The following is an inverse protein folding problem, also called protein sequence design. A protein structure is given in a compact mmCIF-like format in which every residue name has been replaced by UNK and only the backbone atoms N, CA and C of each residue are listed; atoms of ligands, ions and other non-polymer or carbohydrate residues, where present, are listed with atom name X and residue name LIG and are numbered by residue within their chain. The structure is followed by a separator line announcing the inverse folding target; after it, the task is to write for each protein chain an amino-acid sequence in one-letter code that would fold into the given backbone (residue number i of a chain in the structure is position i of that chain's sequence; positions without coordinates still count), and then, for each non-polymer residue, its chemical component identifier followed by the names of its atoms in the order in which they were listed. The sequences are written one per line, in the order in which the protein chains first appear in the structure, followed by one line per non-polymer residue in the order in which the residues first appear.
data_IF_240455308684
#
_entry.id   IF_240455308684
#
_cell.length_a   1.000
_cell.length_b   1.000
_cell.length_c   1.000
_cell.angle_alpha   90.00
_cell.angle_beta   90.00
_cell.angle_gamma   90.00
#
_symmetry.space_group_name_H-M   'P 1'
#
loop_
_entity.id
_entity.type
_entity.pdbx_description
1 polymer ?
#
# COMPACT_ATOMS: atom_id res chain seq x y z
N UNK A 1 -16.27 -11.68 -9.94
CA UNK A 1 -14.82 -12.16 -10.19
C UNK A 1 -14.13 -13.15 -9.55
N UNK A 2 -13.35 -14.29 -9.94
CA UNK A 2 -12.95 -14.96 -9.05
C UNK A 2 -11.52 -14.34 -8.41
N UNK A 3 -11.73 -14.05 -7.04
CA UNK A 3 -10.33 -13.56 -6.15
C UNK A 3 -9.43 -14.30 -6.31
N UNK A 4 -8.25 -14.06 -6.99
CA UNK A 4 -6.96 -14.56 -6.37
C UNK A 4 -6.42 -14.67 -5.36
N UNK A 5 -6.38 -15.70 -4.36
CA UNK A 5 -5.91 -15.89 -2.94
C UNK A 5 -4.49 -15.99 -3.18
N UNK A 6 -3.60 -14.75 -2.78
CA UNK A 6 -2.63 -14.87 -2.55
C UNK A 6 -1.97 -15.26 -1.32
N UNK A 7 -0.12 -15.46 -0.98
CA UNK A 7 0.34 -15.52 0.16
C UNK A 7 1.34 -14.40 0.28
N UNK A 8 1.44 -13.51 1.53
CA UNK A 8 2.43 -12.56 2.04
C UNK A 8 3.03 -13.16 2.89
N UNK A 9 4.83 -13.76 2.58
CA UNK A 9 5.55 -13.85 4.02
C UNK A 9 6.27 -12.76 4.31
N UNK A 10 6.26 -12.38 5.73
CA UNK A 10 7.06 -11.06 5.76
C UNK A 10 8.41 -12.22 7.05
N UNK A 11 8.87 -11.94 7.11
CA UNK A 11 10.40 -11.95 7.75
C UNK A 11 10.70 -11.12 8.79
N UNK A 12 10.76 -11.35 10.03
CA UNK A 12 11.45 -10.50 11.20
C UNK A 12 12.65 -10.60 12.01
N UNK A 13 13.48 -9.49 12.11
CA UNK A 13 14.82 -9.82 12.47
C UNK A 13 14.50 -10.08 13.62
N UNK A 14 13.09 -9.57 14.49
CA UNK A 14 13.31 -10.15 16.24
C UNK A 14 11.79 -10.02 16.45
N UNK A 15 11.49 -10.83 17.40
CA UNK A 15 10.34 -11.12 17.94
C UNK A 15 9.28 -9.60 18.25
N UNK A 16 10.02 -9.02 19.25
CA UNK A 16 8.95 -7.59 18.98
C UNK A 16 8.38 -8.05 20.67
N UNK A 17 8.12 -6.75 20.88
CA UNK A 17 7.10 -7.20 22.29
C UNK A 17 5.29 -7.37 21.34
N UNK A 18 4.61 -7.62 22.41
CA UNK A 18 3.22 -8.14 22.11
C UNK A 18 2.41 -6.86 21.69
N UNK A 19 3.22 -5.45 22.28
CA UNK A 19 2.06 -4.26 22.01
C UNK A 19 3.09 -3.69 20.30
N UNK A 20 4.01 -4.19 19.92
CA UNK A 20 4.91 -3.47 18.86
C UNK A 20 4.05 -4.87 18.07
N UNK A 21 3.85 -5.98 18.20
CA UNK A 21 3.15 -7.14 17.24
C UNK A 21 1.68 -6.57 16.82
N UNK A 22 1.28 -6.10 18.08
CA UNK A 22 -0.48 -5.76 17.86
C UNK A 22 -0.29 -4.75 16.60
N UNK A 23 0.32 -3.45 17.11
CA UNK A 23 0.38 -2.46 16.47
C UNK A 23 1.25 -2.88 15.08
N UNK A 24 2.03 -3.25 14.77
CA UNK A 24 2.35 -4.10 13.54
C UNK A 24 0.84 -4.88 13.18
N UNK A 25 0.95 -6.05 13.38
CA UNK A 25 -0.74 -6.29 12.89
C UNK A 25 -2.14 -5.39 12.49
N UNK A 26 -2.16 -4.26 13.25
CA UNK A 26 -3.33 -3.39 13.08
C UNK A 26 -2.89 -2.52 11.88
N UNK A 27 -1.55 -1.84 12.05
CA UNK A 27 -1.41 -0.94 10.45
C UNK A 27 -1.46 -2.15 9.50
N UNK A 28 -0.80 -3.58 9.77
CA UNK A 28 -1.28 -3.88 8.43
C UNK A 28 -2.25 -4.32 7.84
N UNK A 29 -3.45 -4.69 8.80
CA UNK A 29 -4.71 -4.90 8.13
C UNK A 29 -5.33 -3.56 8.10
N UNK A 30 -4.91 -1.96 8.28
CA UNK A 30 -5.34 -1.17 7.79
C UNK A 30 -4.50 -0.81 6.70
N UNK A 31 -3.37 -1.07 6.34
CA UNK A 31 -3.20 -1.25 5.20
C UNK A 31 -4.01 -1.74 4.12
N UNK A 32 -4.01 -2.98 4.29
CA UNK A 32 -4.63 -3.91 3.47
C UNK A 32 -5.87 -3.71 3.19
N UNK A 33 -6.64 -3.44 4.23
CA UNK A 33 -7.86 -2.95 4.14
C UNK A 33 -8.67 -1.45 3.39
N UNK A 34 -7.24 -0.66 3.85
CA UNK A 34 -7.35 0.63 2.31
C UNK A 34 -7.19 0.41 0.99
N UNK A 35 -5.67 -0.59 0.77
CA UNK A 35 -5.79 -0.56 -0.83
C UNK A 35 -6.71 -1.43 -1.30
N UNK A 36 -7.49 -2.24 -0.55
CA UNK A 36 -8.38 -3.15 -1.07
C UNK A 36 -10.11 -2.65 -1.42
N UNK A 37 -10.41 -1.34 -0.28
CA UNK A 37 -11.36 -0.92 -0.76
C UNK A 37 -10.86 0.38 -1.71
N UNK A 38 -9.66 0.78 -1.85
CA UNK A 38 -9.30 1.89 -2.93
C UNK A 38 -9.39 1.59 -3.81
N UNK A 39 -9.00 -0.15 -4.25
CA UNK A 39 -9.51 -1.04 -5.34
C UNK A 39 -10.47 -1.09 -5.72
N UNK A 40 -11.42 -1.35 -5.32
CA UNK A 40 -12.42 -1.74 -5.31
C UNK A 40 -13.64 -0.56 -6.11
N UNK A 41 -12.93 0.57 -5.21
CA UNK A 41 -13.82 1.95 -5.89
C UNK A 41 -13.23 2.52 -7.07
N UNK A 42 -11.98 2.18 -7.22
CA UNK A 42 -11.50 2.57 -8.66
C UNK A 42 -12.03 1.61 -9.71
N UNK A 43 -12.66 -0.25 -9.21
CA UNK A 43 -13.05 -0.26 -10.62
C UNK A 43 -14.46 0.01 -10.82
N UNK A 44 -15.07 0.14 -9.31
CA UNK A 44 -16.55 1.17 -9.69
C UNK A 44 -16.36 2.24 -10.50
N UNK A 45 -15.45 3.27 -10.30
CA UNK A 45 -15.52 4.63 -11.06
C UNK A 45 -15.13 4.43 -12.50
N UNK A 46 -14.10 2.76 -12.55
CA UNK A 46 -13.44 2.98 -14.17
C UNK A 46 -14.09 3.16 -15.11
N UNK A 47 -14.06 3.54 -16.22
CA UNK A 47 -14.44 3.82 -17.77
C UNK A 47 -14.91 2.98 -18.73
N UNK A 48 -14.17 1.48 -18.17
CA UNK A 48 -14.34 0.45 -18.65
C UNK A 48 -15.24 -0.43 -17.75
N UNK A 49 -15.60 -0.46 -16.99
CA UNK A 49 -16.32 -1.37 -15.79
C UNK A 49 -18.19 -1.35 -16.71
N UNK A 50 -18.82 -2.35 -16.28
CA UNK A 50 -19.85 -2.87 -17.11
C UNK A 50 -20.69 -1.85 -16.36
N UNK A 51 -20.66 -0.79 -15.71
CA UNK A 51 -21.71 -0.53 -14.37
C UNK A 51 -21.65 1.31 -14.77
N UNK A 52 -21.55 1.50 -16.04
CA UNK A 52 -21.52 2.81 -16.28
C UNK A 52 -22.75 4.12 -16.50
N UNK A 53 -24.11 3.28 -16.70
CA UNK A 53 -25.42 3.59 -16.90
C UNK A 53 -25.80 4.08 -15.04
N UNK A 54 -25.14 3.94 -14.03
CA UNK A 54 -25.39 4.44 -12.81
C UNK A 54 -24.48 5.79 -12.42
N UNK A 55 -23.52 5.72 -12.92
CA UNK A 55 -22.31 6.53 -12.44
C UNK A 55 -21.99 7.69 -12.17
N UNK A 56 -22.91 8.48 -13.61
CA UNK A 56 -23.21 9.55 -14.20
C UNK A 56 -24.34 10.12 -13.45
N UNK A 57 -25.24 9.38 -12.61
CA UNK A 57 -27.04 9.57 -12.23
C UNK A 57 -25.72 9.97 -10.63
N UNK A 58 -24.58 9.20 -10.10
CA UNK A 58 -24.45 9.24 -8.64
C UNK A 58 -23.45 10.47 -8.40
N UNK A 59 -22.36 10.92 -9.95
CA UNK A 59 -21.33 12.17 -9.59
C UNK A 59 -22.74 13.64 -9.49
N UNK A 60 -23.67 13.11 -9.96
CA UNK A 60 -24.38 14.70 -10.82
C UNK A 60 -25.94 14.90 -9.76
N UNK A 61 -26.12 13.90 -9.66
CA UNK A 61 -27.53 14.25 -8.65
C UNK A 61 -27.22 13.99 -6.88
N UNK A 62 -26.15 13.03 -6.58
CA UNK A 62 -26.05 13.01 -4.99
C UNK A 62 -24.86 14.24 -4.45
N UNK A 63 -24.74 15.22 -5.87
CA UNK A 63 -23.78 16.58 -5.17
C UNK A 63 -22.41 15.93 -4.13
N UNK A 64 -21.67 14.55 -4.69
CA UNK A 64 -20.86 14.46 -3.75
C UNK A 64 -19.89 15.65 -3.16
N UNK A 65 -19.86 15.93 -2.07
CA UNK A 65 -18.76 17.48 -1.52
C UNK A 65 -17.85 16.27 -1.57
N UNK A 66 -16.82 16.36 -2.52
CA UNK A 66 -15.64 16.05 -2.39
C UNK A 66 -14.69 16.69 -2.00
N UNK A 67 -14.88 16.88 -0.82
CA UNK A 67 -14.49 17.55 0.47
C UNK A 67 -12.60 17.03 -0.02
N UNK A 68 -11.24 18.00 0.41
CA UNK A 68 -10.09 18.18 0.19
C UNK A 68 -9.87 16.59 1.24
N UNK A 69 -10.66 15.79 1.82
CA UNK A 69 -10.12 14.80 2.94
C UNK A 69 -10.88 13.75 2.49
N UNK A 70 -11.29 13.52 1.44
CA UNK A 70 -11.87 11.77 1.21
C UNK A 70 -11.17 11.16 1.55
N UNK A 71 -11.47 10.18 2.83
CA UNK A 71 -11.01 9.14 3.34
C UNK A 71 -11.76 8.01 3.27
N UNK A 72 -11.76 6.88 2.52
CA UNK A 72 -12.68 5.85 2.36
C UNK A 72 -12.56 5.25 3.68
N UNK A 73 -13.83 5.19 4.20
CA UNK A 73 -13.77 3.86 5.63
C UNK A 73 -13.42 2.60 5.28
N UNK A 74 -12.05 2.27 6.14
CA UNK A 74 -11.34 1.18 6.00
C UNK A 74 -11.83 0.11 6.71
N UNK A 75 -12.74 0.33 7.76
CA UNK A 75 -13.59 -0.58 8.40
C UNK A 75 -13.94 -1.73 7.40
N UNK A 76 -13.83 -3.05 8.32
CA UNK A 76 -13.84 -4.41 8.00
C UNK A 76 -14.85 -4.65 7.54
N UNK A 77 -16.59 -3.83 8.04
CA UNK A 77 -17.55 -4.28 7.29
C UNK A 77 -17.94 -4.04 6.18
N UNK A 78 -16.94 -3.36 5.11
CA UNK A 78 -16.83 -2.97 3.28
C UNK A 78 -16.19 -4.08 2.71
N UNK A 79 -15.61 -4.97 3.67
CA UNK A 79 -14.92 -6.29 3.42
C UNK A 79 -15.43 -7.63 2.80
N UNK A 80 -15.49 -7.98 1.95
CA UNK A 80 -16.28 -9.70 1.93
C UNK A 80 -15.61 -10.49 3.10
N UNK A 81 -16.58 -11.42 3.94
CA UNK A 81 -15.25 -12.28 4.72
C UNK A 81 -14.55 -13.32 4.28
N UNK A 82 -15.02 -13.57 2.75
CA UNK A 82 -13.38 -14.41 1.93
C UNK A 82 -12.43 -13.48 1.40
N UNK A 83 -12.61 -12.07 1.61
CA UNK A 83 -11.46 -11.50 1.15
C UNK A 83 -10.71 -10.47 2.04
N UNK A 84 -10.83 -10.95 3.34
CA UNK A 84 -10.36 -10.02 4.43
C UNK A 84 -8.63 -11.05 4.74
N UNK A 85 -8.00 -10.08 5.46
CA UNK A 85 -6.88 -10.24 5.64
C UNK A 85 -6.71 -11.67 6.84
N UNK A 86 -6.42 -12.69 6.68
CA UNK A 86 -6.05 -13.97 7.50
C UNK A 86 -4.77 -14.10 7.82
N UNK A 87 -4.18 -14.56 9.10
CA UNK A 87 -2.94 -15.16 9.32
C UNK A 87 -3.10 -16.62 9.16
N UNK A 88 -2.13 -16.78 8.14
CA UNK A 88 -2.82 -18.08 8.02
C UNK A 88 -1.40 -19.21 8.64
N UNK A 89 -0.17 -18.99 8.68
CA UNK A 89 0.93 -19.94 9.73
C UNK A 89 1.63 -18.33 10.21
N UNK A 90 2.03 -18.53 12.08
CA UNK A 90 3.23 -17.75 12.46
C UNK A 90 3.80 -18.89 12.67
N UNK A 91 5.47 -18.58 12.43
CA UNK A 91 6.57 -19.27 12.97
C UNK A 91 7.49 -18.57 13.98
N UNK A 92 6.87 -18.36 15.33
CA UNK A 92 7.95 -17.88 16.25
C UNK A 92 9.52 -18.70 16.11
N UNK A 93 10.20 -18.60 15.80
CA UNK A 93 11.52 -18.99 15.87
C UNK A 93 13.07 -17.92 15.36
N UNK A 94 13.85 -17.76 15.73
CA UNK A 94 15.07 -17.00 15.37
C UNK A 94 15.82 -17.39 14.34
N UNK A 95 15.84 -16.74 13.06
CA UNK A 95 14.75 -16.28 12.39
C UNK A 95 13.47 -16.31 12.57
N UNK A 96 12.49 -15.69 12.42
CA UNK A 96 10.86 -16.26 12.50
C UNK A 96 10.53 -15.26 10.95
N UNK A 97 9.17 -16.06 10.60
CA UNK A 97 8.55 -15.72 9.74
C UNK A 97 6.66 -15.74 9.76
N UNK A 98 6.14 -14.73 9.37
CA UNK A 98 4.62 -14.32 9.52
C UNK A 98 4.12 -14.69 7.76
N UNK A 99 3.16 -15.61 7.50
CA UNK A 99 2.63 -16.29 6.50
C UNK A 99 1.23 -15.77 6.49
N UNK A 100 0.95 -14.58 5.72
CA UNK A 100 -0.23 -13.86 5.83
C UNK A 100 -1.26 -14.55 4.59
N UNK A 101 -2.20 -14.34 4.28
CA UNK A 101 -3.03 -14.66 3.04
C UNK A 101 -4.55 -13.90 3.04
N UNK A 102 -4.30 -13.46 1.87
CA UNK A 102 -5.32 -12.33 1.09
C UNK A 102 -5.59 -12.68 -0.29
N UNK A 103 -6.20 -11.22 -0.68
CA UNK A 103 -6.24 -10.95 -2.06
C UNK A 103 -4.86 -10.59 -2.53
N UNK A 104 -4.80 -10.93 -4.22
CA UNK A 104 -3.63 -10.82 -4.72
C UNK A 104 -3.04 -9.71 -4.95
N UNK A 105 -3.99 -8.60 -5.01
CA UNK A 105 -3.04 -7.10 -5.85
C UNK A 105 -2.83 -6.69 -4.89
N UNK A 106 -3.58 -6.27 -3.60
CA UNK A 106 -2.66 -5.71 -2.22
C UNK A 106 -1.76 -6.37 -1.82
N UNK A 107 -1.61 -7.60 -1.42
CA UNK A 107 -0.51 -8.53 -1.21
C UNK A 107 0.77 -8.55 -1.96
N UNK A 108 0.38 -8.15 -3.21
CA UNK A 108 1.49 -8.28 -4.29
C UNK A 108 2.24 -6.74 -3.72
N UNK A 109 1.38 -5.40 -3.91
CA UNK A 109 1.86 -4.43 -3.45
C UNK A 109 2.31 -4.01 -2.27
N UNK A 110 1.81 -4.48 -1.09
CA UNK A 110 2.49 -4.44 0.10
C UNK A 110 3.82 -5.39 -0.07
N UNK A 111 4.02 -6.82 -0.79
CA UNK A 111 5.10 -7.04 -0.81
C UNK A 111 6.04 -6.23 -1.46
N UNK A 112 5.92 -6.08 -3.14
CA UNK A 112 6.49 -4.78 -3.55
C UNK A 112 7.35 -3.40 -2.57
N UNK A 113 6.31 -3.18 -1.84
CA UNK A 113 6.67 -1.67 -0.87
C UNK A 113 7.50 -2.26 -0.02
N UNK A 114 7.58 -3.69 0.77
CA UNK A 114 8.75 -3.90 2.11
C UNK A 114 10.11 -4.50 0.96
N UNK A 115 9.92 -5.34 -0.06
CA UNK A 115 11.31 -5.14 -0.56
C UNK A 115 11.63 -4.01 -0.77
N UNK A 116 11.20 -3.38 -1.60
CA UNK A 116 11.70 -2.14 -2.26
C UNK A 116 12.58 -1.46 -1.42
N UNK A 117 11.44 -1.40 0.07
CA UNK A 117 11.70 -0.01 1.43
C UNK A 117 13.11 -1.20 1.80
N UNK A 118 13.38 -2.30 2.02
CA UNK A 118 14.63 -3.11 2.48
C UNK A 118 15.84 -2.55 1.82
N UNK A 119 15.81 -2.31 0.14
CA UNK A 119 16.67 -2.66 -0.90
C UNK A 119 17.02 -0.91 -0.66
N UNK A 120 16.46 0.36 -0.68
CA UNK A 120 16.61 0.92 0.23
C UNK A 120 17.52 1.30 1.11
N UNK A 121 16.98 0.41 2.25
CA UNK A 121 17.52 0.11 3.82
C UNK A 121 19.04 0.08 3.31
N UNK A 122 19.34 -1.39 2.51
CA UNK A 122 20.42 -1.61 2.18
C UNK A 122 21.36 -0.62 1.77
N UNK A 123 20.78 -0.07 0.66
CA UNK A 123 20.96 1.20 -0.17
C UNK A 123 21.83 1.87 0.68
N UNK A 124 20.98 2.74 1.63
CA UNK A 124 21.28 3.60 2.77
C UNK A 124 22.67 3.00 3.39
N UNK A 125 22.65 2.31 3.95
CA UNK A 125 23.68 1.28 5.01
C UNK A 125 24.68 1.31 4.04
N UNK A 126 24.66 1.33 2.83
CA UNK A 126 26.07 0.40 2.08
C UNK A 126 26.82 1.80 1.49
N UNK A 127 25.70 3.13 1.24
CA UNK A 127 26.09 4.31 1.08
C UNK A 127 26.47 5.29 2.24
N UNK A 128 25.97 4.93 3.45
CA UNK A 128 26.58 5.26 4.43
C UNK A 128 28.48 4.87 5.02
N UNK A 129 28.44 3.59 4.71
CA UNK A 129 30.07 2.80 4.40
C UNK A 129 30.88 3.47 3.25
N UNK A 130 30.18 4.18 2.24
CA UNK A 130 31.09 4.77 0.54
C UNK A 130 31.06 5.98 0.51
N UNK A 131 30.07 6.59 1.91
CA UNK A 131 29.62 8.13 1.10
C UNK A 131 30.77 9.31 2.03
N UNK A 132 31.23 8.99 2.90
CA UNK A 132 32.24 9.92 3.35
C UNK A 132 33.37 10.50 1.92
N UNK A 133 33.09 10.55 1.01
CA UNK A 133 33.40 11.10 0.04
C UNK A 133 33.13 11.53 -0.78
N UNK A 134 31.80 11.09 -1.90
CA UNK A 134 31.39 11.48 -3.04
C UNK A 134 29.42 12.20 -3.49
N UNK A 135 29.12 12.14 -1.93
CA UNK A 135 27.54 12.01 -2.34
C UNK A 135 26.18 12.97 -2.64
N UNK A 136 26.91 13.81 -3.03
CA UNK A 136 25.95 15.59 -3.12
C UNK A 136 25.11 15.55 -4.53
N UNK A 137 25.73 14.55 -5.78
CA UNK A 137 25.51 15.23 -7.26
C UNK A 137 24.49 14.03 -7.91
N UNK A 138 24.74 12.60 -6.84
CA UNK A 138 24.10 11.18 -7.65
C UNK A 138 22.82 11.10 -6.75
N UNK A 139 22.42 11.59 -5.26
CA UNK A 139 21.39 11.34 -5.02
C UNK A 139 20.29 12.19 -5.49
N UNK A 140 19.72 12.89 -6.44
CA UNK A 140 18.80 13.34 -7.04
C UNK A 140 18.11 12.43 -8.43
N UNK A 141 19.17 11.53 -8.86
CA UNK A 141 18.81 10.84 -10.14
C UNK A 141 18.41 9.67 -9.98
N UNK A 142 18.61 8.94 -8.56
CA UNK A 142 18.13 7.55 -8.12
C UNK A 142 16.90 7.86 -7.39
N UNK A 143 16.85 9.14 -6.82
CA UNK A 143 15.36 8.87 -5.97
C UNK A 143 14.90 8.90 -6.98
N UNK A 144 14.52 10.14 -8.37
CA UNK A 144 13.73 9.92 -9.36
C UNK A 144 13.60 8.43 -10.29
N UNK A 145 14.22 7.73 -10.35
CA UNK A 145 14.08 6.17 -10.54
C UNK A 145 13.48 5.30 -10.26
N UNK A 146 13.45 5.19 -8.43
CA UNK A 146 12.82 4.54 -7.55
C UNK A 146 11.27 5.04 -7.85
N UNK A 147 11.25 6.21 -7.90
CA UNK A 147 9.99 7.03 -8.15
C UNK A 147 9.15 6.56 -9.24
N UNK A 148 10.25 6.42 -10.27
CA UNK A 148 9.23 5.61 -11.51
C UNK A 148 8.86 4.31 -12.06
N UNK A 149 9.57 3.27 -11.08
CA UNK A 149 8.81 1.93 -11.15
C UNK A 149 7.61 1.67 -10.07
N UNK A 150 7.53 2.32 -9.32
CA UNK A 150 6.21 2.17 -8.25
C UNK A 150 4.61 2.78 -9.16
N UNK A 151 5.62 3.67 -10.66
CA UNK A 151 4.30 4.15 -11.19
C UNK A 151 3.26 3.54 -12.00
N UNK A 152 3.60 2.70 -12.20
CA UNK A 152 2.71 1.37 -13.31
C UNK A 152 1.48 1.73 -12.66
N UNK A 153 1.00 0.62 -11.72
CA UNK A 153 0.02 1.10 -11.00
C UNK A 153 -0.73 1.91 -10.44
N UNK A 154 -0.04 2.66 -9.75
CA UNK A 154 -0.72 4.56 -9.38
C UNK A 154 -0.71 5.16 -10.53
N UNK A 155 0.19 5.42 -11.86
CA UNK A 155 -0.37 6.27 -13.02
C UNK A 155 -1.68 5.51 -13.60
N UNK A 156 -1.74 3.82 -13.38
CA UNK A 156 -3.05 3.81 -13.69
C UNK A 156 -4.11 4.29 -13.43
N UNK A 157 -4.24 4.41 -12.28
CA UNK A 157 -5.06 5.12 -11.00
C UNK A 157 -5.33 6.22 -11.03
N UNK A 158 -4.36 6.79 -11.40
CA UNK A 158 -3.98 8.68 -11.46
C UNK A 158 -4.70 8.71 -12.75
N UNK A 159 -4.50 7.60 -14.13
CA UNK A 159 -5.19 8.50 -15.12
C UNK A 159 -6.94 7.81 -15.22
N UNK A 160 -7.38 6.84 -14.76
CA UNK A 160 -8.54 6.63 -13.98
C UNK A 160 -9.39 8.31 -13.70
N UNK A 161 -8.51 8.99 -12.21
CA UNK A 161 -8.70 10.09 -11.54
C UNK A 161 -9.08 11.59 -12.92
N UNK A 162 -8.05 11.55 -13.64
CA UNK A 162 -7.88 12.24 -14.46
C UNK A 162 -8.77 12.02 -15.66
N UNK A 163 -9.60 11.12 -16.48
CA UNK A 163 -10.32 10.97 -17.26
C UNK A 163 -11.73 11.60 -16.65
N UNK A 164 -12.10 11.06 -15.35
CA UNK A 164 -12.87 11.79 -14.19
C UNK A 164 -13.17 13.27 -13.80
N UNK A 165 -12.14 13.91 -14.37
CA UNK A 165 -11.99 15.19 -14.60
C UNK A 165 -11.64 15.42 -12.63
N UNK A 166 -10.75 15.12 -12.30
CA UNK A 166 -9.96 15.62 -11.02
C UNK A 166 -8.26 16.29 -11.19
N UNK A 167 -8.52 17.17 -10.41
CA UNK A 167 -6.97 17.91 -10.71
C UNK A 167 -5.72 17.14 -9.80
N UNK A 168 -4.62 17.31 -10.45
CA UNK A 168 -3.70 16.89 -9.99
C UNK A 168 -3.41 17.46 -8.11
N UNK A 169 -4.40 17.95 -7.49
CA UNK A 169 -3.89 18.70 -6.03
C UNK A 169 -4.78 17.33 -5.11
N UNK A 170 -6.09 16.96 -6.26
CA UNK A 170 -7.68 16.00 -5.38
C UNK A 170 -6.75 15.00 -5.68
N UNK A 171 -6.26 14.42 -6.72
CA UNK A 171 -5.64 13.33 -7.11
C UNK A 171 -4.49 12.64 -6.35
N UNK A 172 -3.21 13.73 -5.46
CA UNK A 172 -2.49 13.75 -4.31
C UNK A 172 -2.71 13.67 -2.96
N UNK A 173 -4.53 14.25 -2.75
CA UNK A 173 -4.74 13.91 -1.51
C UNK A 173 -5.84 12.64 -1.18
N UNK A 174 -6.33 12.18 -2.23
CA UNK A 174 -7.11 10.89 -2.17
C UNK A 174 -6.03 9.44 -2.26
N UNK A 175 -4.86 9.89 -3.16
CA UNK A 175 -3.43 9.06 -2.90
C UNK A 175 -2.95 8.59 -1.58
N UNK A 176 -2.91 10.10 -1.19
CA UNK A 176 -2.19 10.19 -0.11
C UNK A 176 -2.91 9.70 1.64
N UNK A 177 -4.33 9.76 1.12
CA UNK A 177 -5.19 9.58 2.33
C UNK A 177 -5.58 7.76 2.54
N UNK A 178 -5.81 7.45 1.00
CA UNK A 178 -5.79 6.21 1.78
C UNK A 178 -4.59 4.89 1.08
N UNK A 179 -3.78 5.73 0.19
CA UNK A 179 -2.64 4.68 0.17
C UNK A 179 -1.43 4.81 0.59
N UNK A 180 -1.03 6.26 0.40
CA UNK A 180 0.34 6.83 1.22
C UNK A 180 0.41 6.75 2.97
N UNK A 181 -0.28 7.33 3.29
CA UNK A 181 -0.30 7.17 4.61
C UNK A 181 -0.56 5.81 5.40
N UNK A 182 -1.32 5.17 5.37
CA UNK A 182 -1.32 3.57 5.73
C UNK A 182 -0.82 2.78 5.41
N UNK A 183 -0.07 2.88 4.33
CA UNK A 183 1.67 2.57 3.64
C UNK A 183 2.46 2.92 4.67
N UNK A 184 2.84 4.12 4.74
CA UNK A 184 3.95 4.49 5.02
C UNK A 184 3.69 4.43 7.20
N UNK A 185 2.57 4.38 7.78
CA UNK A 185 2.27 3.95 8.93
C UNK A 185 3.21 2.66 9.13
N UNK A 186 2.48 1.70 8.25
CA UNK A 186 3.47 0.05 8.49
C UNK A 186 4.71 0.31 8.11
N UNK A 187 5.15 0.76 7.33
CA UNK A 187 6.78 1.27 6.87
C UNK A 187 7.91 1.43 8.26
N UNK A 188 6.99 2.28 9.60
CA UNK A 188 7.48 2.58 10.52
C UNK A 188 7.92 1.29 11.05
N UNK A 189 7.63 0.01 11.25
CA UNK A 189 7.84 -1.21 11.72
C UNK A 189 9.31 -1.95 11.11
N UNK A 190 9.42 -1.65 9.91
CA UNK A 190 10.96 -1.43 9.18
C UNK A 190 11.64 -0.92 9.82
N UNK A 191 11.42 0.13 10.14
CA UNK A 191 12.65 0.79 10.68
C UNK A 191 12.81 1.05 12.31
N UNK A 192 12.04 -0.18 12.95
CA UNK A 192 12.29 -0.38 14.54
C UNK A 192 12.79 -1.79 14.47
N UNK A 193 13.12 -2.26 13.02
CA UNK A 193 13.68 -4.03 12.83
C UNK A 193 12.68 -4.70 13.56
N UNK A 194 11.61 -4.77 13.33
CA UNK A 194 10.41 -5.64 13.15
C UNK A 194 10.34 -6.89 12.52
N UNK A 195 10.38 -5.91 10.80
CA UNK A 195 10.38 -6.59 9.74
C UNK A 195 11.86 -5.50 8.99
N UNK A 196 12.09 -7.47 8.43
CA UNK A 196 13.90 -7.80 7.60
C UNK A 196 13.36 -7.56 6.29
N UNK A 197 12.43 -8.17 5.68
CA UNK A 197 11.81 -8.75 4.19
C UNK A 197 10.47 -9.18 4.17
N UNK A 198 9.81 -8.89 2.43
CA UNK A 198 8.23 -9.61 2.27
C UNK A 198 8.98 -10.89 0.96
N UNK A 199 8.21 -11.59 0.89
CA UNK A 199 7.89 -12.57 -0.48
C UNK A 199 6.59 -13.06 -0.20
#
# INVERSE_FOLDING_TARGET
MQTEISTLRINGERAGTVKEITEYLLDLENAYNSLYIFDHFLDTISPNSKSRRNLRFYIYEFGFPLSLNFKLDNSSDFILPENRLVISKINIQSPGFWEVIGSLNPLQQLREYLKDRHERRKDIEWREQNEKQKAVLENELIQRKILEAENKNIRERIEIFKELGFSDQEIREVIWANIGKPLMELGKHQDTGLIQDAE
#
